data_IF_841828385119
#
_entry.id   IF_841828385119
#
_cell.length_a   1.000
_cell.length_b   1.000
_cell.length_c   1.000
_cell.angle_alpha   90.00
_cell.angle_beta   90.00
_cell.angle_gamma   90.00
#
_symmetry.space_group_name_H-M   'P 1'
#
loop_
_entity.id
_entity.type
_entity.pdbx_description
1 polymer ?
#
# COMPACT_ATOMS: atom_id res chain seq x y z
N UNK A 1 -13.26 24.43 -53.74
CA UNK A 1 -13.86 23.04 -53.00
C UNK A 1 -12.45 22.45 -52.92
N UNK A 2 -12.67 22.49 -51.00
CA UNK A 2 -10.81 21.54 -51.06
C UNK A 2 -11.53 21.37 -49.10
N UNK A 3 -12.19 20.47 -49.06
CA UNK A 3 -12.89 19.89 -47.80
C UNK A 3 -11.50 19.11 -47.35
N UNK A 4 -11.26 20.26 -45.74
CA UNK A 4 -10.83 20.33 -44.52
C UNK A 4 -11.56 18.86 -43.88
N UNK A 5 -10.41 18.14 -44.02
CA UNK A 5 -10.94 16.83 -43.00
C UNK A 5 -10.43 16.71 -41.92
N UNK A 6 -11.24 17.35 -41.00
CA UNK A 6 -11.11 17.54 -39.28
C UNK A 6 -11.39 16.38 -39.16
N UNK A 7 -10.39 15.09 -38.79
CA UNK A 7 -10.09 14.04 -37.71
C UNK A 7 -10.91 14.33 -36.56
N UNK A 8 -11.97 14.40 -35.96
CA UNK A 8 -12.54 14.58 -35.21
C UNK A 8 -12.28 13.39 -34.14
N UNK A 9 -11.35 13.20 -33.17
CA UNK A 9 -11.40 12.49 -32.60
C UNK A 9 -12.89 12.07 -31.48
N UNK A 10 -13.01 11.30 -32.00
CA UNK A 10 -14.94 10.81 -31.43
C UNK A 10 -14.10 10.71 -29.99
N UNK A 11 -14.58 11.46 -28.97
CA UNK A 11 -14.01 11.19 -27.17
C UNK A 11 -14.90 9.86 -27.34
N UNK A 12 -14.29 8.79 -27.56
CA UNK A 12 -15.20 7.45 -26.75
C UNK A 12 -14.54 7.69 -25.23
N UNK A 13 -15.81 7.43 -24.43
CA UNK A 13 -15.91 7.75 -22.75
C UNK A 13 -15.27 6.84 -21.75
N UNK A 14 -14.72 5.59 -23.05
CA UNK A 14 -13.57 3.97 -22.20
C UNK A 14 -12.32 4.48 -21.95
N UNK A 15 -11.87 5.84 -22.48
CA UNK A 15 -10.07 5.92 -22.75
C UNK A 15 -10.14 6.14 -21.11
N UNK A 16 -8.82 5.69 -20.88
CA UNK A 16 -7.99 6.45 -19.51
C UNK A 16 -6.74 6.61 -20.19
N UNK A 17 -6.33 8.14 -19.85
CA UNK A 17 -5.34 8.47 -20.28
C UNK A 17 -4.30 8.73 -19.28
N UNK A 18 -2.92 8.28 -19.33
CA UNK A 18 -2.36 8.08 -17.99
C UNK A 18 -1.07 9.11 -18.24
N UNK A 19 -0.88 9.68 -17.46
CA UNK A 19 -0.18 10.86 -17.28
C UNK A 19 1.01 10.77 -15.98
N UNK A 20 2.09 11.49 -15.79
CA UNK A 20 2.78 11.85 -14.75
C UNK A 20 2.59 12.44 -13.67
N UNK A 21 1.34 12.63 -13.86
CA UNK A 21 0.53 13.36 -12.98
C UNK A 21 -0.56 12.94 -11.71
N UNK A 22 -0.10 11.26 -11.31
CA UNK A 22 -0.61 10.20 -10.66
C UNK A 22 -0.11 9.08 -10.67
N UNK A 23 -0.12 8.11 -9.44
CA UNK A 23 0.81 7.12 -9.67
C UNK A 23 -0.22 5.87 -10.53
N UNK A 24 0.39 4.94 -10.50
CA UNK A 24 0.06 3.35 -11.23
C UNK A 24 -1.35 2.72 -10.45
N UNK A 25 -1.51 3.55 -9.22
CA UNK A 25 -2.39 2.83 -8.74
C UNK A 25 -3.51 3.65 -9.05
N UNK A 26 -3.40 5.29 -9.10
CA UNK A 26 -4.88 5.75 -9.66
C UNK A 26 -5.06 5.52 -10.56
N UNK A 27 -4.47 5.30 -11.83
CA UNK A 27 -4.37 4.44 -13.07
C UNK A 27 -5.44 3.03 -12.96
N UNK A 28 -4.91 2.30 -12.72
CA UNK A 28 -5.69 1.22 -12.08
C UNK A 28 -6.85 1.06 -11.49
N UNK A 29 -7.28 1.68 -10.32
CA UNK A 29 -8.60 2.08 -9.47
C UNK A 29 -9.64 2.64 -10.95
N UNK A 30 -9.13 3.63 -11.59
CA UNK A 30 -9.84 4.57 -12.49
C UNK A 30 -10.17 3.34 -13.58
N UNK A 31 -9.55 2.49 -14.31
CA UNK A 31 -9.75 1.75 -15.40
C UNK A 31 -10.69 0.49 -14.25
N UNK A 32 -10.65 -0.07 -13.53
CA UNK A 32 -11.37 -0.65 -12.80
C UNK A 32 -12.94 -0.40 -12.61
N UNK A 33 -12.76 0.99 -12.16
CA UNK A 33 -14.40 1.72 -12.31
C UNK A 33 -14.89 2.04 -13.51
N UNK A 34 -14.15 2.08 -14.71
CA UNK A 34 -14.86 1.87 -15.90
C UNK A 34 -15.29 1.28 -16.20
N UNK A 35 -14.50 -0.17 -15.76
CA UNK A 35 -14.81 -1.92 -16.20
C UNK A 35 -16.23 -2.18 -15.55
N UNK A 36 -16.07 -1.84 -14.14
CA UNK A 36 -17.54 -2.06 -13.36
C UNK A 36 -18.54 -1.05 -13.22
N UNK A 37 -18.38 0.21 -12.82
CA UNK A 37 -19.50 1.41 -13.02
C UNK A 37 -19.40 1.48 -11.54
N UNK A 38 -19.73 2.92 -11.43
CA UNK A 38 -19.54 3.40 -9.87
C UNK A 38 -20.91 3.83 -9.78
N UNK A 39 -21.35 3.53 -8.85
CA UNK A 39 -22.37 4.00 -8.12
C UNK A 39 -21.89 5.46 -7.79
N UNK A 40 -22.07 6.26 -8.04
CA UNK A 40 -21.61 7.52 -7.47
C UNK A 40 -23.06 8.33 -5.79
N UNK A 41 -22.03 8.91 -4.92
CA UNK A 41 -22.82 9.21 -3.96
C UNK A 41 -24.46 10.28 -4.22
N UNK A 42 -24.59 10.88 -5.62
CA UNK A 42 -25.61 11.13 -5.99
C UNK A 42 -26.57 10.23 -6.70
N UNK A 43 -26.06 8.90 -6.90
CA UNK A 43 -27.08 8.18 -7.50
C UNK A 43 -27.12 7.99 -9.25
N UNK A 44 -26.38 8.52 -9.90
CA UNK A 44 -25.95 8.89 -10.98
C UNK A 44 -24.87 7.40 -11.48
N UNK A 45 -25.52 6.34 -12.13
CA UNK A 45 -25.02 5.48 -12.68
C UNK A 45 -24.02 5.64 -13.30
N UNK A 46 -23.00 5.81 -13.59
CA UNK A 46 -21.56 5.47 -14.68
C UNK A 46 -21.63 4.11 -15.44
N UNK A 47 -21.80 4.63 -16.71
CA UNK A 47 -21.80 3.27 -17.79
C UNK A 47 -20.63 2.67 -17.49
N UNK A 48 -21.06 1.21 -17.40
CA UNK A 48 -20.00 -0.11 -17.64
C UNK A 48 -19.63 0.28 -19.23
N UNK A 49 -18.37 -0.40 -19.00
CA UNK A 49 -17.87 -0.70 -20.82
C UNK A 49 -16.83 -1.69 -20.53
N UNK A 50 -17.09 -2.87 -21.43
CA UNK A 50 -17.02 -4.24 -21.53
C UNK A 50 -15.07 -4.18 -21.87
N UNK A 51 -15.07 -3.14 -22.45
CA UNK A 51 -13.69 -3.01 -23.20
C UNK A 51 -13.35 -1.49 -22.49
N UNK A 52 -11.95 -1.26 -22.23
CA UNK A 52 -11.37 0.07 -21.85
C UNK A 52 -9.92 0.20 -22.38
N UNK A 53 -9.52 1.61 -22.94
CA UNK A 53 -9.07 1.85 -23.75
C UNK A 53 -7.62 2.80 -23.05
N UNK A 54 -6.75 2.09 -22.58
CA UNK A 54 -5.85 3.04 -21.74
C UNK A 54 -4.68 3.48 -22.93
N UNK A 55 -5.05 4.71 -22.93
CA UNK A 55 -3.92 6.02 -23.71
C UNK A 55 -2.93 6.54 -22.88
N UNK A 56 -1.34 6.00 -23.54
CA UNK A 56 -0.14 6.61 -22.79
C UNK A 56 1.30 7.25 -23.76
N UNK A 57 1.31 8.22 -23.87
CA UNK A 57 2.24 9.32 -24.52
C UNK A 57 3.63 9.15 -23.88
N UNK A 58 4.01 9.05 -24.60
CA UNK A 58 5.91 9.36 -24.51
C UNK A 58 6.31 8.47 -23.22
N UNK A 59 7.07 9.63 -22.26
CA UNK A 59 7.31 8.83 -20.92
C UNK A 59 6.18 7.58 -19.72
N UNK A 60 4.92 8.55 -20.43
CA UNK A 60 4.03 7.92 -19.86
C UNK A 60 3.68 6.05 -19.82
N UNK A 61 4.12 5.56 -20.97
CA UNK A 61 4.36 4.51 -21.34
C UNK A 61 4.98 3.10 -21.17
N UNK A 62 5.81 3.61 -19.89
CA UNK A 62 6.37 2.88 -19.15
C UNK A 62 5.04 2.47 -17.91
N UNK A 63 4.68 3.43 -17.39
CA UNK A 63 3.22 3.58 -16.49
C UNK A 63 1.97 2.37 -17.04
N UNK A 64 1.77 2.67 -18.05
CA UNK A 64 0.99 2.02 -18.92
C UNK A 64 0.88 0.55 -19.06
N UNK A 65 2.07 0.13 -19.21
CA UNK A 65 2.58 -1.26 -18.79
C UNK A 65 2.35 -1.86 -17.93
N UNK A 66 2.85 -1.09 -16.73
CA UNK A 66 2.57 -1.33 -14.99
C UNK A 66 1.21 -1.61 -14.56
N UNK A 67 0.55 -0.46 -15.56
CA UNK A 67 -1.16 -0.83 -15.24
C UNK A 67 -1.88 -1.71 -15.45
N UNK A 68 -1.58 -2.46 -16.57
CA UNK A 68 -1.91 -3.48 -17.59
C UNK A 68 -1.39 -4.54 -16.63
N UNK A 69 0.07 -5.00 -16.15
CA UNK A 69 0.60 -6.17 -15.66
C UNK A 69 -0.55 -5.88 -14.27
N UNK A 70 -0.60 -4.75 -13.32
CA UNK A 70 -1.43 -5.44 -12.26
C UNK A 70 -2.75 -5.41 -12.79
N UNK A 71 -3.74 -5.16 -13.81
CA UNK A 71 -4.94 -5.29 -13.95
C UNK A 71 -5.27 -6.88 -14.36
N UNK A 72 -4.18 -7.88 -15.10
CA UNK A 72 -3.85 -8.68 -15.14
C UNK A 72 -3.78 -9.59 -13.70
N UNK A 73 -2.29 -9.01 -13.43
CA UNK A 73 -1.92 -10.10 -12.08
C UNK A 73 -3.40 -10.21 -11.07
N UNK A 74 -4.26 -9.42 -11.02
CA UNK A 74 -5.24 -8.62 -9.97
C UNK A 74 -6.62 -9.75 -10.57
N UNK A 75 -6.69 -10.52 -11.99
CA UNK A 75 -7.68 -10.69 -12.59
C UNK A 75 -8.46 -9.82 -12.73
N UNK A 76 -8.60 -8.46 -13.18
CA UNK A 76 -9.70 -7.94 -13.03
C UNK A 76 -9.96 -7.06 -14.80
N UNK A 77 -9.17 -7.41 -15.51
CA UNK A 77 -9.18 -7.78 -16.78
C UNK A 77 -8.12 -8.32 -17.57
N UNK A 78 -8.43 -8.92 -19.12
CA UNK A 78 -6.92 -9.21 -19.76
C UNK A 78 -7.00 -8.53 -20.96
N UNK A 79 -6.01 -8.14 -21.05
CA UNK A 79 -5.63 -7.65 -22.05
C UNK A 79 -5.74 -8.16 -23.58
N UNK A 80 -6.39 -7.64 -24.52
CA UNK A 80 -7.44 -7.47 -25.76
C UNK A 80 -6.08 -7.54 -27.23
N UNK A 81 -5.81 -6.03 -26.84
CA UNK A 81 -4.84 -5.73 -28.17
C UNK A 81 -3.84 -4.66 -27.91
N UNK A 82 -2.97 -4.58 -28.22
CA UNK A 82 -1.66 -3.60 -28.43
C UNK A 82 -1.49 -2.80 -29.37
N UNK A 83 -1.77 -1.19 -29.73
CA UNK A 83 -1.81 -0.98 -30.66
C UNK A 83 -0.39 0.51 -30.71
N UNK A 84 0.53 0.65 -31.34
CA UNK A 84 1.74 1.60 -31.09
C UNK A 84 1.43 2.44 -32.39
N UNK A 85 1.79 3.45 -32.20
CA UNK A 85 1.38 4.82 -32.97
C UNK A 85 1.89 5.86 -32.67
N UNK A 86 2.57 7.16 -33.98
CA UNK A 86 3.25 8.38 -33.87
C UNK A 86 1.83 9.55 -33.52
N UNK A 87 1.72 10.52 -32.89
CA UNK A 87 0.50 10.98 -32.26
C UNK A 87 1.86 12.78 -32.95
N UNK A 88 1.02 12.93 -33.66
CA UNK A 88 1.49 14.46 -34.00
C UNK A 88 0.56 15.31 -33.34
N UNK A 89 1.46 16.38 -32.12
CA UNK A 89 1.17 17.38 -31.00
C UNK A 89 2.16 19.05 -32.06
N UNK A 90 1.58 19.52 -31.58
CA UNK A 90 1.96 21.30 -31.53
C UNK A 90 3.99 21.23 -31.49
N UNK A 91 3.97 20.50 -30.71
CA UNK A 91 5.53 20.44 -30.12
C UNK A 91 6.52 19.48 -30.70
N UNK A 92 5.79 18.58 -31.26
CA UNK A 92 6.14 17.55 -32.17
C UNK A 92 5.60 16.02 -32.15
N UNK A 93 6.17 15.49 -32.75
CA UNK A 93 6.10 13.81 -33.08
C UNK A 93 6.40 12.90 -31.58
N UNK A 94 5.30 13.15 -30.84
CA UNK A 94 5.76 11.61 -29.63
C UNK A 94 5.19 9.88 -29.84
N UNK A 95 5.68 9.00 -29.00
CA UNK A 95 5.09 7.68 -29.28
C UNK A 95 3.56 7.41 -28.65
N UNK A 96 3.09 7.05 -29.01
CA UNK A 96 2.11 7.33 -28.48
C UNK A 96 1.23 4.98 -28.33
N UNK A 97 0.72 4.58 -27.20
CA UNK A 97 0.78 3.73 -26.91
C UNK A 97 -0.90 3.44 -26.66
N UNK A 98 -1.51 2.56 -26.96
CA UNK A 98 -2.97 2.29 -27.23
C UNK A 98 -3.06 0.62 -26.51
N UNK A 99 -3.76 0.86 -25.34
CA UNK A 99 -3.72 -1.06 -24.76
C UNK A 99 -5.13 -1.22 -24.59
N UNK A 100 -5.89 -1.87 -25.31
CA UNK A 100 -7.22 -2.41 -25.04
C UNK A 100 -7.44 -3.59 -23.87
N UNK A 101 -7.85 -3.42 -22.96
CA UNK A 101 -8.48 -4.66 -22.39
C UNK A 101 -9.86 -4.35 -21.97
N UNK A 102 -10.00 -6.07 -21.37
CA UNK A 102 -11.65 -6.53 -21.81
C UNK A 102 -11.89 -6.90 -20.51
N UNK A 103 -13.11 -6.97 -19.46
CA UNK A 103 -13.50 -7.07 -18.22
C UNK A 103 -13.73 -8.38 -18.34
N UNK A 104 -13.04 -8.80 -17.39
CA UNK A 104 -13.58 -10.74 -16.58
C UNK A 104 -14.51 -10.15 -15.97
N UNK A 105 -15.52 -11.31 -16.61
CA UNK A 105 -17.13 -11.12 -16.09
C UNK A 105 -16.97 -11.92 -14.67
N UNK A 106 -16.05 -12.77 -14.30
CA UNK A 106 -15.98 -13.47 -12.96
C UNK A 106 -15.21 -12.93 -11.88
N UNK A 107 -14.80 -11.53 -12.07
CA UNK A 107 -13.97 -10.32 -11.13
C UNK A 107 -15.17 -9.13 -10.59
N UNK A 108 -15.71 -9.91 -9.49
CA UNK A 108 -16.00 -8.95 -8.41
C UNK A 108 -15.60 -8.22 -8.07
N UNK A 109 -15.38 -6.75 -7.83
CA UNK A 109 -14.92 -5.59 -7.15
C UNK A 109 -14.87 -5.77 -5.93
N UNK A 110 -14.23 -6.13 -5.27
CA UNK A 110 -14.54 -5.43 -3.11
C UNK A 110 -15.03 -4.48 -3.51
N UNK A 111 -16.51 -4.55 -3.68
CA UNK A 111 -17.72 -3.71 -4.02
C UNK A 111 -16.99 -2.90 -2.58
N UNK A 112 -17.29 -1.57 -2.65
CA UNK A 112 -17.32 -0.63 -1.34
C UNK A 112 -18.73 -0.89 -0.73
N UNK A 113 -19.13 -2.01 0.17
CA UNK A 113 -19.56 -1.93 0.75
C UNK A 113 -18.74 -1.46 1.92
N UNK A 114 -19.49 -0.16 2.66
CA UNK A 114 -18.72 0.19 3.83
C UNK A 114 -18.98 -0.66 5.11
N UNK A 115 -18.47 -2.32 4.92
CA UNK A 115 -18.02 -2.99 5.77
C UNK A 115 -16.68 -2.63 5.92
N UNK A 116 -16.39 -2.08 6.76
CA UNK A 116 -15.32 -2.14 8.23
C UNK A 116 -15.09 -3.74 7.48
N UNK A 117 -14.18 -4.44 7.07
CA UNK A 117 -13.66 -5.45 7.22
C UNK A 117 -13.19 -5.56 8.68
N UNK A 118 -13.95 -6.54 9.86
CA UNK A 118 -13.56 -6.27 10.87
C UNK A 118 -12.63 -6.47 11.01
N UNK A 119 -11.53 -6.22 11.51
CA UNK A 119 -10.17 -6.49 12.39
C UNK A 119 -10.27 -7.46 13.11
N UNK A 120 -9.36 -8.89 12.71
CA UNK A 120 -9.29 -10.15 13.75
C UNK A 120 -10.34 -10.34 14.50
N UNK A 121 -11.38 -11.37 15.13
CA UNK A 121 -11.89 -10.70 16.24
C UNK A 121 -11.32 -10.94 17.19
N UNK A 122 -12.01 -10.24 18.21
CA UNK A 122 -10.93 -10.27 20.02
C UNK A 122 -11.13 -12.17 20.35
N UNK A 123 -10.02 -12.71 20.32
CA UNK A 123 -10.51 -13.81 21.21
C UNK A 123 -11.03 -13.38 22.54
N UNK A 124 -11.52 -14.43 23.29
CA UNK A 124 -12.58 -14.53 24.68
C UNK A 124 -11.26 -14.55 25.61
N UNK A 125 -10.10 -14.69 25.34
CA UNK A 125 -8.95 -14.72 26.20
C UNK A 125 -8.93 -13.74 27.01
N UNK A 126 -9.36 -12.67 26.58
CA UNK A 126 -8.67 -11.30 26.71
C UNK A 126 -9.34 -10.53 27.52
N UNK A 127 -10.79 -11.07 28.22
CA UNK A 127 -11.46 -10.31 28.89
C UNK A 127 -11.29 -10.75 30.32
N UNK A 128 -10.40 -11.47 31.18
CA UNK A 128 -9.68 -11.37 32.52
C UNK A 128 -9.87 -10.17 32.75
N UNK A 129 -10.36 -9.65 34.50
CA UNK A 129 -9.70 -8.25 35.03
C UNK A 129 -8.30 -7.83 34.73
N UNK A 130 -7.12 -9.34 34.87
CA UNK A 130 -5.69 -9.33 35.10
C UNK A 130 -5.26 -8.30 33.58
N UNK A 131 -5.98 -9.07 32.28
CA UNK A 131 -5.61 -8.65 31.07
C UNK A 131 -6.52 -7.17 30.62
N UNK A 132 -7.41 -6.67 31.47
CA UNK A 132 -8.13 -5.39 31.05
C UNK A 132 -6.99 -4.09 31.37
N UNK A 133 -6.14 -4.21 32.38
CA UNK A 133 -5.19 -3.31 32.83
C UNK A 133 -3.94 -3.16 32.07
N UNK A 134 -3.42 -4.68 31.28
CA UNK A 134 -2.65 -4.58 30.33
C UNK A 134 -3.16 -4.07 29.10
N UNK A 135 -4.51 -4.27 28.86
CA UNK A 135 -5.09 -3.97 27.55
C UNK A 135 -5.28 -2.38 27.71
N UNK A 136 -5.81 -1.61 28.64
CA UNK A 136 -5.58 -0.46 28.43
C UNK A 136 -4.24 0.66 28.58
N UNK A 137 -3.35 -0.61 28.81
CA UNK A 137 -1.95 -0.19 28.34
C UNK A 137 -1.50 0.26 26.70
N UNK A 138 -1.89 -1.10 26.51
CA UNK A 138 -1.76 -1.57 25.05
C UNK A 138 -2.52 -0.31 23.77
N UNK A 139 -3.62 0.00 24.54
CA UNK A 139 -4.40 1.08 23.38
C UNK A 139 -3.71 2.14 23.83
N UNK A 140 -3.09 2.41 24.97
CA UNK A 140 -2.88 4.16 25.18
C UNK A 140 -1.75 4.25 24.46
N UNK A 141 -0.56 3.14 24.35
CA UNK A 141 0.54 2.82 23.53
C UNK A 141 0.26 3.04 22.09
N UNK A 142 -0.61 2.44 21.84
CA UNK A 142 -1.44 2.49 20.03
C UNK A 142 -1.97 3.76 19.81
N UNK A 143 -2.24 3.87 20.87
CA UNK A 143 -3.40 5.54 20.64
C UNK A 143 -2.00 6.51 20.19
N UNK A 144 -0.93 6.26 21.16
CA UNK A 144 0.37 7.68 20.91
C UNK A 144 1.20 7.38 19.65
N UNK A 145 1.15 6.13 19.42
CA UNK A 145 1.48 5.76 18.23
C UNK A 145 1.44 5.91 17.01
N UNK A 146 -0.07 6.04 16.81
CA UNK A 146 -1.09 6.22 15.70
C UNK A 146 -0.91 7.54 15.63
N UNK A 147 -0.86 8.58 16.46
CA UNK A 147 -0.57 10.12 16.43
C UNK A 147 0.84 10.08 15.72
N UNK A 148 1.83 9.32 16.39
CA UNK A 148 3.23 9.84 15.58
C UNK A 148 3.08 9.19 14.47
N UNK A 149 2.64 8.32 13.95
CA UNK A 149 2.36 7.82 12.31
C UNK A 149 2.03 8.60 11.67
N UNK A 150 0.56 9.06 12.10
CA UNK A 150 0.02 10.16 11.11
C UNK A 150 0.87 11.34 10.99
N UNK A 151 1.28 12.44 11.87
CA UNK A 151 2.08 13.29 11.99
C UNK A 151 3.07 13.27 11.04
N UNK A 152 3.95 11.70 11.49
CA UNK A 152 5.35 11.43 10.39
C UNK A 152 4.76 11.03 8.82
N UNK A 153 3.79 10.78 8.33
CA UNK A 153 3.34 10.60 7.29
C UNK A 153 2.71 11.85 6.75
N UNK A 154 2.00 12.83 7.39
CA UNK A 154 1.92 14.61 7.22
C UNK A 154 3.01 15.05 6.67
N UNK A 155 4.19 15.24 7.26
CA UNK A 155 5.51 15.98 7.46
C UNK A 155 6.61 14.82 6.48
N UNK A 156 6.48 13.86 5.91
CA UNK A 156 7.16 13.14 5.29
C UNK A 156 6.83 12.42 3.75
N UNK A 157 5.43 12.93 3.76
CA UNK A 157 4.96 11.86 2.89
C UNK A 157 5.04 10.44 3.01
N UNK A 158 5.51 9.83 3.94
CA UNK A 158 5.32 8.75 3.97
C UNK A 158 4.26 7.12 4.14
N UNK A 159 3.39 7.05 2.75
CA UNK A 159 2.69 6.42 2.79
C UNK A 159 2.34 4.65 3.78
N UNK A 160 3.84 4.58 4.22
CA UNK A 160 3.82 3.39 4.52
C UNK A 160 4.90 3.61 5.99
N UNK A 161 4.46 3.03 7.56
CA UNK A 161 5.84 3.06 8.67
C UNK A 161 5.75 1.62 8.94
N UNK A 162 7.13 1.90 9.65
CA UNK A 162 7.50 0.48 10.49
C UNK A 162 7.80 0.61 11.97
N UNK A 163 7.25 0.24 12.65
CA UNK A 163 7.20 0.34 14.16
C UNK A 163 7.51 -0.59 15.40
N UNK A 164 8.19 -0.27 16.37
CA UNK A 164 7.62 -1.26 17.44
C UNK A 164 6.71 -0.59 18.50
N UNK A 165 6.42 -2.20 19.77
CA UNK A 165 5.27 -1.67 20.30
C UNK A 165 6.08 -2.59 21.69
N UNK A 166 6.04 -2.18 23.01
CA UNK A 166 6.19 -2.88 24.15
C UNK A 166 5.40 -3.86 24.77
N UNK A 167 4.78 -2.92 24.93
CA UNK A 167 3.17 -3.29 25.87
C UNK A 167 2.82 -4.65 25.53
N UNK A 168 2.44 -4.89 24.30
CA UNK A 168 1.93 -6.09 23.55
C UNK A 168 2.65 -7.77 24.81
N UNK A 169 3.88 -7.30 24.26
CA UNK A 169 4.88 -8.19 24.91
C UNK A 169 5.41 -9.55 23.98
N UNK A 170 5.00 -9.58 22.94
CA UNK A 170 5.15 -10.59 21.83
C UNK A 170 3.67 -11.22 22.01
N UNK A 171 2.87 -11.08 22.77
CA UNK A 171 1.26 -11.16 22.39
C UNK A 171 0.48 -11.07 20.91
N UNK A 172 0.74 -11.84 20.52
CA UNK A 172 -0.22 -11.77 18.78
C UNK A 172 -1.50 -10.59 19.15
N UNK A 173 -2.50 -11.39 20.29
CA UNK A 173 -3.72 -10.73 20.22
C UNK A 173 -3.71 -9.12 20.49
N UNK A 174 -3.43 -9.34 21.22
CA UNK A 174 -2.39 -7.76 21.72
C UNK A 174 -1.71 -6.74 21.33
N UNK A 175 -1.19 -7.59 19.93
CA UNK A 175 -0.68 -6.87 19.52
C UNK A 175 -1.92 -6.51 17.91
N UNK A 176 -3.03 -7.10 17.72
CA UNK A 176 -3.56 -6.73 16.94
C UNK A 176 -4.57 -5.83 17.38
N UNK A 177 -4.64 -5.52 19.11
CA UNK A 177 -5.52 -4.89 19.62
C UNK A 177 -4.79 -3.54 19.26
N UNK A 178 -3.47 -3.15 19.77
CA UNK A 178 -2.96 -1.99 19.24
C UNK A 178 -2.78 -1.42 18.04
N UNK A 179 -2.74 -2.42 17.09
CA UNK A 179 -2.66 -1.87 15.44
C UNK A 179 -4.50 -1.65 15.55
N UNK A 180 -5.50 -2.09 16.00
CA UNK A 180 -6.33 -1.40 16.11
C UNK A 180 -6.78 0.03 16.44
N UNK A 181 -6.35 0.15 17.66
CA UNK A 181 -6.02 1.32 18.32
C UNK A 181 -5.35 2.60 17.51
N UNK A 182 -4.48 2.04 17.27
CA UNK A 182 -3.46 3.01 16.01
C UNK A 182 -4.18 3.52 14.77
N UNK A 183 -5.32 2.34 14.16
CA UNK A 183 -5.94 2.58 13.56
C UNK A 183 -7.45 3.07 13.98
N UNK A 184 -8.31 3.51 15.25
CA UNK A 184 -8.99 4.10 15.57
C UNK A 184 -9.16 6.09 14.82
N UNK A 185 -10.38 6.18 14.53
CA UNK A 185 -10.39 7.47 14.31
C UNK A 185 -10.24 8.39 15.12
N UNK A 186 -9.00 9.12 15.40
CA UNK A 186 -8.91 10.07 16.14
C UNK A 186 -9.70 11.55 15.86
N UNK A 187 -10.39 12.04 17.24
CA UNK A 187 -11.30 13.29 16.91
C UNK A 187 -10.50 14.34 17.09
N UNK A 188 -10.60 15.32 15.97
CA UNK A 188 -10.07 16.52 16.25
C UNK A 188 -9.86 17.36 17.70
N UNK A 189 -11.35 17.16 18.26
CA UNK A 189 -11.49 18.16 19.14
C UNK A 189 -11.02 17.54 20.62
N UNK A 190 -10.62 16.27 20.51
CA UNK A 190 -10.25 15.83 21.72
C UNK A 190 -8.60 16.21 22.35
N UNK A 191 -8.44 16.68 23.45
CA UNK A 191 -6.87 17.50 23.90
C UNK A 191 -6.02 16.62 23.86
N UNK A 192 -5.92 15.04 24.18
CA UNK A 192 -4.98 13.80 23.94
C UNK A 192 -5.56 13.33 22.53
N UNK A 193 -5.08 13.25 21.55
CA UNK A 193 -5.37 12.71 20.09
C UNK A 193 -4.74 11.08 20.31
N UNK A 194 -5.52 10.35 19.76
CA UNK A 194 -5.04 9.26 19.89
C UNK A 194 -5.96 8.52 18.45
N UNK A 195 -4.61 7.65 17.87
CA UNK A 195 -5.16 6.98 16.67
C UNK A 195 -4.94 8.09 15.63
N UNK A 196 -5.57 7.52 14.38
CA UNK A 196 -5.41 8.68 13.30
C UNK A 196 -4.69 7.92 12.03
N UNK A 197 -3.90 6.62 12.46
CA UNK A 197 -3.17 6.48 11.58
C UNK A 197 -3.59 5.24 10.48
N UNK A 198 -5.03 4.94 10.53
CA UNK A 198 -5.98 4.21 9.72
C UNK A 198 -6.07 4.07 8.10
N UNK A 199 -5.31 5.64 7.14
CA UNK A 199 -4.94 5.49 6.14
C UNK A 199 -3.54 5.31 5.81
N UNK A 200 -2.30 4.38 6.93
CA UNK A 200 -1.18 4.53 6.60
C UNK A 200 -1.03 3.02 6.72
N UNK A 201 -0.32 2.44 5.70
CA UNK A 201 -0.28 1.18 5.97
C UNK A 201 1.18 0.63 6.75
N UNK A 202 1.14 0.03 7.59
CA UNK A 202 1.68 0.11 8.74
C UNK A 202 2.38 -1.70 9.37
N UNK A 203 3.82 -1.81 9.62
CA UNK A 203 3.92 -3.20 10.09
C UNK A 203 4.33 -2.93 11.78
N UNK A 204 3.47 -3.91 12.07
CA UNK A 204 4.14 -3.80 13.82
C UNK A 204 4.69 -4.65 14.64
N UNK A 205 5.60 -4.33 15.23
CA UNK A 205 6.56 -5.74 15.69
C UNK A 205 6.33 -5.89 17.42
N UNK A 206 6.11 -6.64 17.92
CA UNK A 206 6.20 -6.90 19.49
C UNK A 206 7.25 -7.81 19.92
N UNK A 207 7.53 -7.68 21.15
CA UNK A 207 8.58 -8.88 21.07
C UNK A 207 8.37 -9.28 22.77
N UNK A 208 8.41 -10.66 23.38
CA UNK A 208 8.38 -10.83 24.31
C UNK A 208 9.98 -11.25 24.71
N UNK A 209 9.91 -11.28 26.22
CA UNK A 209 11.41 -11.90 27.02
C UNK A 209 11.78 -13.53 26.82
N UNK A 210 10.93 -13.97 26.18
CA UNK A 210 10.84 -14.99 25.70
C UNK A 210 11.82 -15.35 24.59
N UNK A 211 12.23 -14.30 24.30
CA UNK A 211 12.54 -14.17 22.41
C UNK A 211 11.65 -14.39 21.51
N UNK A 212 10.44 -14.56 21.29
CA UNK A 212 9.01 -14.31 20.27
C UNK A 212 9.12 -13.28 19.45
N UNK A 213 8.89 -13.23 18.67
CA UNK A 213 8.50 -11.95 17.97
C UNK A 213 7.64 -12.03 16.68
N UNK A 214 6.15 -11.18 17.59
CA UNK A 214 5.33 -10.73 17.27
C UNK A 214 5.12 -9.79 15.84
N UNK A 215 4.67 -9.97 14.82
CA UNK A 215 4.65 -9.11 13.19
C UNK A 215 3.39 -8.92 13.09
N UNK A 216 2.83 -7.88 12.95
CA UNK A 216 1.30 -7.80 12.31
C UNK A 216 1.30 -6.71 11.10
N UNK A 217 1.25 -6.98 10.36
CA UNK A 217 1.00 -6.01 9.36
C UNK A 217 -0.36 -5.67 8.89
N UNK A 218 -0.51 -4.31 8.89
CA UNK A 218 -1.56 -3.53 8.34
C UNK A 218 -1.53 -3.17 7.08
N UNK A 219 -2.62 -2.82 5.85
CA UNK A 219 -2.48 -2.40 4.56
C UNK A 219 -3.77 -1.62 4.39
N UNK A 220 -3.85 -0.27 4.29
CA UNK A 220 -5.44 0.49 4.30
C UNK A 220 -5.82 -0.37 2.74
N UNK A 221 -7.36 -0.82 2.94
CA UNK A 221 -7.93 -0.64 2.09
C UNK A 221 -8.02 -0.07 0.50
N UNK A 222 -7.18 1.26 0.50
CA UNK A 222 -6.84 1.69 -0.75
C UNK A 222 -5.75 1.72 -1.36
N UNK A 223 -5.04 1.18 -0.63
CA UNK A 223 -3.70 0.31 -1.31
C UNK A 223 -3.60 -0.77 -1.29
N UNK A 224 -4.10 -1.45 -1.10
CA UNK A 224 -4.48 -3.34 -0.98
C UNK A 224 -4.09 -4.00 -2.57
N UNK A 225 -4.73 -3.18 -3.46
CA UNK A 225 -4.35 -3.90 -4.86
C UNK A 225 -3.13 -3.45 -5.06
N UNK A 226 -2.02 -2.45 -5.04
CA UNK A 226 -0.65 -2.33 -5.12
C UNK A 226 0.18 -3.59 -3.97
N UNK A 227 -0.42 -3.31 -3.01
CA UNK A 227 0.70 -4.33 -1.98
C UNK A 227 -0.40 -4.88 -0.85
N UNK A 228 -0.65 -5.89 -1.23
CA UNK A 228 -1.42 -7.31 0.29
C UNK A 228 -0.54 -7.28 1.16
N UNK A 229 -1.28 -6.82 2.46
CA UNK A 229 -0.66 -7.46 3.75
C UNK A 229 0.51 -8.63 3.74
N UNK A 230 -0.15 -9.61 2.92
CA UNK A 230 0.22 -11.30 2.95
C UNK A 230 2.09 -11.24 2.35
N UNK A 231 1.66 -10.66 0.88
CA UNK A 231 3.06 -10.32 0.52
C UNK A 231 4.08 -9.58 0.91
N UNK A 232 3.51 -8.47 1.43
CA UNK A 232 4.54 -7.84 2.42
C UNK A 232 4.97 -8.48 3.49
N UNK A 233 4.19 -9.37 4.00
CA UNK A 233 4.66 -9.74 5.38
C UNK A 233 5.73 -11.10 5.21
N UNK A 234 5.59 -12.00 3.92
CA UNK A 234 6.18 -13.03 3.19
C UNK A 234 7.65 -12.30 2.97
N UNK A 235 7.83 -11.37 2.54
CA UNK A 235 9.13 -10.80 1.87
C UNK A 235 9.68 -10.08 3.47
N UNK A 236 9.24 -9.97 4.18
CA UNK A 236 9.75 -9.44 5.15
C UNK A 236 10.21 -10.90 5.96
N UNK A 237 9.25 -12.07 5.71
CA UNK A 237 10.15 -13.52 6.63
C UNK A 237 11.18 -14.20 5.68
N UNK A 238 10.57 -14.13 4.33
CA UNK A 238 11.76 -14.15 3.58
C UNK A 238 13.31 -13.54 3.71
N UNK A 239 13.20 -12.31 4.18
CA UNK A 239 14.50 -11.41 4.32
C UNK A 239 15.02 -11.57 5.67
N UNK A 240 14.35 -12.52 6.63
CA UNK A 240 14.75 -12.82 8.13
C UNK A 240 14.80 -14.00 7.78
N UNK A 241 15.11 -14.57 6.74
CA UNK A 241 15.49 -16.43 7.34
C UNK A 241 14.12 -17.17 7.97
N UNK A 242 13.15 -16.59 8.05
CA UNK A 242 12.55 -17.72 8.66
C UNK A 242 10.99 -17.45 7.74
N UNK A 243 11.01 -17.42 6.24
CA UNK A 243 10.05 -18.32 5.69
C UNK A 243 9.26 -19.49 6.18
N UNK A 244 10.10 -20.15 6.90
CA UNK A 244 9.47 -21.41 7.56
C UNK A 244 8.27 -21.63 8.59
N UNK A 245 7.94 -20.58 8.63
CA UNK A 245 6.73 -20.41 9.84
C UNK A 245 5.37 -19.53 9.33
N UNK A 246 4.41 -20.32 10.26
CA UNK A 246 3.37 -20.36 9.75
C UNK A 246 2.97 -18.59 9.60
N UNK A 247 2.31 -17.69 8.74
CA UNK A 247 1.44 -17.31 8.89
C UNK A 247 0.04 -17.38 9.32
N UNK A 248 -0.65 -16.63 10.36
CA UNK A 248 -1.62 -16.93 11.26
C UNK A 248 -3.00 -17.20 9.97
N UNK A 249 -4.20 -18.44 9.67
CA UNK A 249 -4.80 -18.37 8.99
C UNK A 249 -5.87 -17.62 9.08
N UNK A 250 -5.91 -16.38 10.19
CA UNK A 250 -7.26 -15.66 10.15
C UNK A 250 -6.21 -14.43 9.61
N UNK A 251 -5.06 -14.33 8.45
CA UNK A 251 -4.66 -13.40 7.51
C UNK A 251 -5.43 -12.77 6.46
N UNK A 252 -5.64 -12.16 6.50
CA UNK A 252 -6.21 -11.27 5.04
C UNK A 252 -5.19 -10.47 4.15
N UNK A 253 -5.84 -9.76 2.91
CA UNK A 253 -5.28 -9.47 2.34
C UNK A 253 -4.81 -7.68 2.67
N UNK A 254 -5.88 -7.36 3.97
CA UNK A 254 -5.31 -5.87 5.30
C UNK A 254 -4.27 -5.81 5.91
N UNK A 255 -4.88 -7.71 7.08
CA UNK A 255 -4.23 -7.44 8.16
C UNK A 255 -3.55 -9.13 7.86
N UNK A 256 -2.53 -9.23 8.21
CA UNK A 256 -1.09 -10.09 8.21
C UNK A 256 -0.98 -10.55 9.63
N UNK A 257 -0.60 -11.80 9.97
CA UNK A 257 -0.45 -11.84 11.43
C UNK A 257 0.64 -13.35 11.65
N UNK A 258 2.18 -12.82 12.22
CA UNK A 258 2.53 -13.75 12.51
C UNK A 258 3.01 -13.99 13.58
N UNK A 259 3.72 -15.10 14.45
CA UNK A 259 4.73 -14.98 15.51
C UNK A 259 5.83 -16.00 15.25
N UNK A 260 6.97 -15.27 15.09
CA UNK A 260 8.55 -15.66 15.13
C UNK A 260 9.09 -16.52 16.30
N UNK A 261 9.02 -18.02 16.33
CA UNK A 261 9.99 -18.23 17.55
C UNK A 261 11.60 -18.33 16.90
N UNK A 262 12.54 -18.00 18.21
CA UNK A 262 13.48 -18.67 18.07
C UNK A 262 14.25 -19.50 17.25
N UNK A 263 15.06 -19.82 16.46
CA UNK A 263 15.20 -21.44 15.74
C UNK A 263 16.94 -20.82 15.40
N UNK A 264 17.60 -21.35 16.15
CA UNK A 264 18.83 -21.45 16.10
C UNK A 264 19.66 -22.26 15.41
N UNK A 265 19.21 -23.50 14.92
CA UNK A 265 19.61 -24.40 13.79
C UNK A 265 19.04 -23.57 12.34
N UNK A 266 18.14 -23.00 12.24
CA UNK A 266 17.99 -21.85 10.87
C UNK A 266 18.29 -20.48 10.99
N UNK A 267 19.32 -19.90 11.88
CA UNK A 267 19.83 -18.45 12.41
C UNK A 267 18.88 -17.71 12.25
N UNK A 268 17.63 -18.06 12.96
CA UNK A 268 16.16 -17.15 13.01
C UNK A 268 16.60 -16.29 14.47
N UNK A 269 16.98 -15.04 14.79
CA UNK A 269 17.06 -14.80 15.82
C UNK A 269 15.91 -13.05 16.15
N UNK A 270 15.72 -13.41 17.08
CA UNK A 270 14.07 -12.70 17.00
C UNK A 270 14.97 -11.17 17.26
N UNK A 271 15.72 -11.02 18.06
CA UNK A 271 16.42 -9.70 18.34
C UNK A 271 17.09 -9.13 17.44
N UNK A 272 17.17 -10.45 16.36
CA UNK A 272 17.95 -9.57 14.84
C UNK A 272 17.63 -9.07 14.30
N UNK A 273 16.53 -10.09 13.88
CA UNK A 273 15.39 -9.79 12.94
C UNK A 273 14.03 -8.24 13.43
N UNK A 274 14.03 -8.20 14.52
CA UNK A 274 13.44 -6.86 15.38
C UNK A 274 14.22 -5.40 13.95
N UNK A 275 15.78 -5.48 14.52
CA UNK A 275 16.32 -4.23 13.51
C UNK A 275 16.47 -4.45 12.14
N UNK A 276 16.55 -5.68 11.79
CA UNK A 276 16.47 -6.04 10.16
C UNK A 276 15.45 -5.55 9.92
N UNK A 277 14.05 -5.75 10.82
CA UNK A 277 12.92 -5.66 9.74
C UNK A 277 12.68 -4.02 9.44
N UNK A 278 12.95 -3.32 10.42
CA UNK A 278 12.75 -2.06 10.63
C UNK A 278 13.47 -1.54 9.65
N UNK A 279 14.58 -1.67 9.28
CA UNK A 279 16.07 -1.74 8.10
C UNK A 279 15.22 -1.61 6.46
N UNK A 280 14.65 -3.25 6.32
CA UNK A 280 14.42 -3.69 5.56
C UNK A 280 12.83 -3.79 4.82
N UNK A 281 11.91 -3.72 5.60
CA UNK A 281 10.58 -3.94 5.45
C UNK A 281 10.05 -2.31 4.42
N UNK A 282 10.88 -1.15 4.42
CA UNK A 282 10.15 -0.70 3.77
C UNK A 282 11.55 -0.36 2.45
N UNK A 283 12.59 -1.47 1.91
CA UNK A 283 12.79 -1.99 1.15
C UNK A 283 12.47 -2.58 0.04
N UNK A 284 11.37 -3.36 0.38
CA UNK A 284 10.03 -3.82 0.07
C UNK A 284 9.04 -2.90 -1.34
N UNK A 285 9.17 -1.96 -0.34
CA UNK A 285 8.10 -0.74 -1.00
C UNK A 285 8.93 0.14 -1.59
N UNK A 286 9.68 0.14 -1.61
CA UNK A 286 10.63 1.39 -2.83
C UNK A 286 11.08 0.39 -3.71
N UNK A 287 11.39 -1.04 -3.84
CA UNK A 287 10.92 -1.95 -5.00
C UNK A 287 9.74 -1.91 -5.85
N UNK A 288 8.65 -1.77 -5.19
CA UNK A 288 7.49 -1.59 -5.56
C UNK A 288 6.92 -0.38 -6.12
N UNK A 289 7.99 0.64 -5.89
CA UNK A 289 8.15 2.18 -6.45
C UNK A 289 6.59 2.98 -5.54
N UNK A 290 6.46 2.37 -4.66
CA UNK A 290 4.65 2.42 -3.45
C UNK A 290 5.39 3.87 -2.97
N UNK A 291 6.77 4.14 -2.36
CA UNK A 291 7.20 5.15 -1.63
C UNK A 291 8.02 6.05 -2.73
N UNK A 292 7.87 7.36 -2.99
CA UNK A 292 9.14 8.08 -4.01
C UNK A 292 10.17 7.54 -4.07
N UNK A 293 10.94 7.44 -4.47
CA UNK A 293 12.25 7.67 -4.52
C UNK A 293 13.20 8.47 -4.12
N UNK A 294 13.50 9.26 -2.89
CA UNK A 294 14.57 9.79 -2.27
C UNK A 294 15.67 9.71 -3.23
N UNK A 295 15.44 10.61 -4.41
CA UNK A 295 17.22 11.08 -4.90
C UNK A 295 17.95 11.09 -3.86
N UNK A 296 18.38 9.74 -3.86
CA UNK A 296 20.23 9.57 -2.93
C UNK A 296 20.25 11.22 -2.87
N UNK A 297 20.17 11.73 -1.89
CA UNK A 297 21.26 13.17 -2.25
C UNK A 297 22.58 13.08 -2.02
N UNK A 298 23.04 13.24 -3.50
CA UNK A 298 24.36 13.43 -3.95
C UNK A 298 25.45 13.55 -2.37
N UNK A 299 26.15 12.56 -2.24
CA UNK A 299 27.20 13.10 -1.18
C UNK A 299 27.84 14.81 -1.90
N UNK A 300 27.62 15.22 -1.11
CA UNK A 300 28.18 16.72 -1.24
C UNK A 300 28.95 16.43 -0.75
N UNK A 301 30.32 16.44 -1.52
CA UNK A 301 32.03 16.28 -1.61
C UNK A 301 32.14 17.73 -1.19
N UNK A 302 32.47 17.58 0.05
CA UNK A 302 33.19 18.13 1.06
C UNK A 302 34.39 18.63 0.52
N UNK A 303 34.22 19.50 -0.68
CA UNK A 303 35.50 20.44 -1.16
C UNK A 303 35.32 21.23 -0.35
N UNK A 304 36.19 21.11 0.67
CA UNK A 304 37.18 21.77 1.40
C UNK A 304 38.06 22.92 0.36
N UNK A 305 37.83 23.76 1.02
CA UNK A 305 38.75 24.93 -0.27
C UNK A 305 39.70 25.14 0.49
N UNK A 306 40.80 24.19 0.18
CA UNK A 306 42.74 25.24 0.21
C UNK A 306 42.41 26.09 -0.92
N UNK A 307 42.24 27.05 -0.97
CA UNK A 307 42.47 29.07 -0.90
C UNK A 307 42.82 30.02 -0.36
N UNK A 308 43.80 29.51 0.57
CA UNK A 308 44.67 30.51 0.46
C UNK A 308 44.74 32.11 1.25
N UNK A 309 44.85 32.06 2.42
CA UNK A 309 45.03 33.24 2.88
C UNK A 309 45.94 33.99 2.22
N UNK A 310 45.39 35.61 2.08
CA UNK A 310 46.25 36.21 1.83
C UNK A 310 46.73 37.47 2.70
#
# INVERSE_FOLDING_TARGET
MTTETKKQTEKTDNVVRISKAHNASFYVRAATNFLQGITGKDGVEKKIFDEVVISALGAAIPAAATVVGLLEKNKVASLTKVETAYTQLDYGKRPHLLLSVKRNPDYVAPKKTGKTIEPPACPERLTTDKLEKKMKKVLKEGGKRGVEIEGAADMGGLKYFCTKVLEPAGDLDMLVESVKAMNAKSDPSEEERKGGSGKIGKTVMSMADDNNLCIVTYVPQEEHVACSAKDWLEYILKMCSASSQAIREDSTDLYAQICVKNDGEKGVFALKMRDYVIQHANKFLHEKHLIPDQESESEDEMVFGDDDFP
#
